data_IF_880819111026
#
_entry.id   IF_880819111026
#
_cell.length_a   1.000
_cell.length_b   1.000
_cell.length_c   1.000
_cell.angle_alpha   90.00
_cell.angle_beta   90.00
_cell.angle_gamma   90.00
#
_symmetry.space_group_name_H-M   'P 1'
#
loop_
_entity.id
_entity.type
_entity.pdbx_description
1 polymer ?
#
# COMPACT_ATOMS: atom_id res chain seq x y z
N UNK A 1 26.45 -23.00 7.16
CA UNK A 1 25.32 -22.53 7.61
C UNK A 1 24.49 -22.09 6.19
N UNK A 2 23.22 -22.60 5.81
CA UNK A 2 23.00 -22.06 4.60
C UNK A 2 22.47 -20.41 4.42
N UNK A 3 23.06 -20.30 3.49
CA UNK A 3 22.36 -18.56 3.15
C UNK A 3 21.05 -18.08 3.80
N UNK A 4 20.45 -17.68 4.09
CA UNK A 4 19.37 -17.22 4.37
C UNK A 4 18.38 -16.97 3.20
N UNK A 5 17.54 -17.29 2.91
CA UNK A 5 16.73 -16.59 1.76
C UNK A 5 16.00 -15.78 1.54
N UNK A 6 15.63 -14.86 0.71
CA UNK A 6 14.63 -13.86 0.62
C UNK A 6 13.25 -14.31 -0.27
N UNK A 7 11.97 -14.34 0.17
CA UNK A 7 10.84 -14.49 -0.16
C UNK A 7 10.23 -13.40 -0.54
N UNK A 8 9.59 -13.68 -2.08
CA UNK A 8 8.64 -12.56 -2.74
C UNK A 8 7.13 -13.04 -2.61
N UNK A 9 6.07 -12.46 -2.10
CA UNK A 9 4.90 -12.88 -2.20
C UNK A 9 4.38 -11.93 -3.17
N UNK A 10 4.04 -12.13 -3.93
CA UNK A 10 3.55 -11.25 -5.47
C UNK A 10 2.13 -11.89 -6.11
N UNK A 11 2.02 -11.66 -7.19
CA UNK A 11 1.72 -12.42 -8.03
C UNK A 11 2.34 -12.39 -9.83
N UNK A 12 1.99 -12.92 -10.88
CA UNK A 12 2.93 -13.11 -12.06
C UNK A 12 3.14 -11.97 -12.63
N UNK A 13 2.25 -10.63 -12.53
CA UNK A 13 1.81 -9.67 -13.03
C UNK A 13 2.86 -8.30 -12.34
N UNK A 14 2.78 -8.73 -11.47
CA UNK A 14 4.08 -7.80 -10.46
C UNK A 14 5.35 -6.80 -10.79
N UNK A 15 4.89 -5.92 -11.34
CA UNK A 15 6.41 -5.76 -12.65
C UNK A 15 7.13 -4.69 -11.22
N UNK A 16 7.18 -4.46 -10.14
CA UNK A 16 7.70 -4.58 -8.88
C UNK A 16 8.52 -5.50 -8.90
N UNK A 17 8.57 -6.78 -8.96
CA UNK A 17 9.33 -8.16 -8.66
C UNK A 17 10.12 -8.09 -10.28
N UNK A 18 9.32 -7.83 -10.77
CA UNK A 18 10.61 -8.00 -12.31
C UNK A 18 11.52 -7.27 -12.25
N UNK A 19 11.29 -6.00 -12.03
CA UNK A 19 12.42 -4.81 -11.68
C UNK A 19 13.58 -5.24 -10.43
N UNK A 20 12.94 -5.60 -9.01
CA UNK A 20 13.92 -6.03 -7.99
C UNK A 20 14.60 -7.24 -7.85
N UNK A 21 13.88 -8.33 -8.81
CA UNK A 21 14.95 -9.57 -8.90
C UNK A 21 16.24 -9.35 -9.81
N UNK A 22 16.52 -8.98 -10.83
CA UNK A 22 17.79 -8.77 -11.23
C UNK A 22 18.73 -7.64 -10.02
N UNK A 23 17.77 -6.71 -9.64
CA UNK A 23 19.19 -6.14 -8.49
C UNK A 23 19.52 -6.98 -7.41
N UNK A 24 18.57 -8.21 -6.38
CA UNK A 24 18.56 -8.69 -5.95
C UNK A 24 19.89 -9.96 -6.59
N UNK A 25 19.59 -10.58 -7.59
CA UNK A 25 20.55 -11.26 -8.45
C UNK A 25 22.07 -10.72 -8.18
N UNK A 26 22.00 -9.18 -9.02
CA UNK A 26 23.13 -8.91 -8.89
C UNK A 26 24.27 -8.35 -8.31
N UNK A 27 23.49 -8.51 -6.26
CA UNK A 27 24.39 -8.63 -5.69
C UNK A 27 24.78 -10.37 -5.29
N UNK A 28 23.78 -11.03 -5.60
CA UNK A 28 24.67 -12.17 -4.88
C UNK A 28 23.37 -13.19 -4.39
N UNK A 29 22.10 -12.56 -4.44
CA UNK A 29 21.24 -13.15 -3.50
C UNK A 29 20.07 -13.66 -5.00
N UNK A 30 19.56 -15.18 -4.24
CA UNK A 30 18.81 -15.49 -5.40
C UNK A 30 17.41 -15.61 -4.70
N UNK A 31 16.10 -14.57 -4.55
CA UNK A 31 15.08 -14.78 -4.15
C UNK A 31 14.22 -15.64 -4.50
N UNK A 32 13.53 -16.19 -3.32
CA UNK A 32 12.27 -17.31 -3.94
C UNK A 32 11.01 -16.34 -3.96
N UNK A 33 10.77 -17.04 -5.27
CA UNK A 33 9.23 -15.98 -6.16
C UNK A 33 7.91 -16.71 -5.49
N UNK A 34 7.34 -16.40 -5.01
CA UNK A 34 6.01 -17.30 -4.78
C UNK A 34 4.91 -16.19 -5.41
N UNK A 35 4.41 -16.87 -6.39
CA UNK A 35 3.09 -16.11 -7.02
C UNK A 35 1.79 -16.57 -6.46
N UNK A 36 0.94 -15.89 -6.11
CA UNK A 36 -0.15 -16.34 -5.58
C UNK A 36 -1.10 -16.67 -6.55
N UNK A 37 -1.42 -16.63 -7.53
CA UNK A 37 -2.03 -16.55 -8.74
C UNK A 37 -1.68 -17.71 -9.76
N UNK A 38 -0.87 -18.43 -9.00
CA UNK A 38 -0.64 -19.69 -9.42
C UNK A 38 -0.57 -21.15 -8.36
N UNK A 39 -0.73 -20.21 -7.34
CA UNK A 39 -0.72 -20.92 -6.28
C UNK A 39 -1.62 -21.37 -5.72
N UNK A 40 -1.90 -22.66 -5.10
CA UNK A 40 -1.05 -24.14 -4.91
C UNK A 40 -1.26 -24.91 -5.99
N UNK A 41 -1.96 -24.17 -7.13
CA UNK A 41 -1.60 -25.45 -8.43
C UNK A 41 0.02 -25.67 -9.34
N UNK A 42 0.72 -25.12 -8.89
CA UNK A 42 1.60 -25.18 -9.86
C UNK A 42 3.24 -25.10 -8.48
N UNK A 43 2.92 -25.28 -7.07
CA UNK A 43 3.79 -25.61 -6.17
C UNK A 43 3.48 -27.03 -5.35
N UNK A 44 4.24 -26.98 -4.55
CA UNK A 44 3.99 -28.68 -3.34
C UNK A 44 4.41 -27.34 -2.42
N UNK A 45 3.40 -27.67 -1.14
CA UNK A 45 3.49 -26.82 -0.03
C UNK A 45 4.00 -28.71 1.11
N UNK A 46 4.73 -28.50 2.26
CA UNK A 46 4.56 -28.94 3.29
C UNK A 46 5.26 -28.59 4.26
N UNK A 47 4.30 -29.03 5.61
CA UNK A 47 4.72 -28.08 7.02
C UNK A 47 4.38 -29.70 7.84
N UNK A 48 5.22 -29.52 8.93
CA UNK A 48 5.15 -30.70 9.92
C UNK A 48 4.98 -30.42 10.77
N UNK A 49 4.37 -30.37 11.73
CA UNK A 49 4.40 -29.71 13.25
C UNK A 49 3.99 -30.73 14.12
N UNK A 50 5.30 -30.64 15.24
CA UNK A 50 5.26 -31.09 16.27
C UNK A 50 5.43 -30.10 17.94
N UNK A 51 5.88 -31.22 18.77
CA UNK A 51 5.92 -30.45 19.86
C UNK A 51 7.71 -30.01 19.98
N UNK A 52 8.41 -30.74 18.97
CA UNK A 52 9.73 -30.40 19.17
C UNK A 52 10.04 -29.18 17.72
N UNK A 53 9.09 -28.71 17.27
CA UNK A 53 9.30 -27.74 16.26
C UNK A 53 8.52 -28.18 14.88
N UNK A 54 8.58 -27.02 14.16
CA UNK A 54 7.72 -27.18 12.42
C UNK A 54 8.90 -26.84 12.00
N UNK A 55 9.21 -27.82 10.72
CA UNK A 55 9.73 -27.81 9.66
C UNK A 55 8.88 -28.32 8.40
N UNK A 56 9.37 -27.79 7.23
CA UNK A 56 8.98 -27.92 5.92
C UNK A 56 9.44 -27.00 4.77
N UNK A 57 8.55 -27.25 3.78
CA UNK A 57 8.81 -26.41 2.30
C UNK A 57 8.41 -25.87 1.26
N UNK A 58 8.44 -24.92 0.34
CA UNK A 58 7.53 -24.54 -0.59
C UNK A 58 8.22 -24.69 -1.55
N UNK A 59 8.13 -25.96 -2.90
CA UNK A 59 8.50 -26.18 -4.13
C UNK A 59 7.86 -25.68 -5.43
N UNK A 60 8.21 -24.77 -6.17
CA UNK A 60 8.01 -24.27 -6.99
C UNK A 60 7.77 -25.23 -8.36
N UNK A 61 7.43 -26.42 -8.61
CA UNK A 61 6.79 -27.64 -9.53
C UNK A 61 7.41 -27.24 -11.13
N UNK A 62 7.56 -25.97 -11.42
CA UNK A 62 7.72 -26.14 -12.90
C UNK A 62 9.14 -25.20 -12.94
N UNK A 63 10.15 -25.10 -12.30
CA UNK A 63 11.75 -24.96 -11.91
C UNK A 63 12.14 -25.74 -11.18
N UNK A 64 11.69 -26.64 -10.14
CA UNK A 64 11.86 -27.35 -8.63
C UNK A 64 13.05 -26.65 -8.10
N UNK A 65 12.53 -25.50 -8.41
CA UNK A 65 13.30 -24.54 -6.51
C UNK A 65 12.41 -25.05 -5.74
N UNK A 66 13.12 -25.37 -4.72
CA UNK A 66 13.17 -25.62 -3.00
C UNK A 66 13.51 -24.54 -2.53
N UNK A 67 12.29 -23.95 -1.52
CA UNK A 67 12.58 -23.11 -0.13
C UNK A 67 12.10 -23.63 0.95
N UNK A 68 13.24 -24.62 1.50
CA UNK A 68 13.30 -24.79 3.15
C UNK A 68 12.44 -23.66 4.32
N UNK A 69 11.48 -23.54 4.51
CA UNK A 69 11.06 -22.53 5.60
C UNK A 69 11.79 -21.82 6.55
N UNK A 70 13.16 -22.66 7.48
CA UNK A 70 14.01 -22.58 7.87
C UNK A 70 15.03 -21.90 7.62
N UNK A 71 15.07 -21.83 6.04
CA UNK A 71 16.38 -21.15 5.20
C UNK A 71 15.25 -19.50 5.15
N UNK A 72 14.15 -19.10 5.37
CA UNK A 72 13.35 -17.97 5.25
C UNK A 72 13.79 -16.84 6.22
N UNK A 73 14.63 -15.91 5.30
CA UNK A 73 15.56 -14.89 6.69
C UNK A 73 14.66 -13.15 6.60
N UNK A 74 14.47 -13.10 4.86
CA UNK A 74 13.44 -11.59 4.81
C UNK A 74 12.02 -12.26 4.04
N UNK A 75 11.06 -11.43 4.38
CA UNK A 75 9.93 -11.66 3.39
C UNK A 75 8.98 -10.29 2.66
N UNK A 76 8.87 -10.25 1.84
CA UNK A 76 8.61 -8.76 0.95
C UNK A 76 6.60 -9.22 0.62
N UNK A 77 5.83 -9.00 1.47
CA UNK A 77 4.73 -9.16 1.27
C UNK A 77 3.81 -8.16 -0.13
N UNK A 78 4.09 -8.19 -1.16
CA UNK A 78 3.72 -6.91 -1.99
C UNK A 78 2.35 -6.39 -2.86
N UNK A 79 1.71 -7.78 -3.19
CA UNK A 79 0.56 -8.11 -3.76
C UNK A 79 -0.41 -9.00 -3.66
N UNK A 80 -1.20 -8.66 -3.72
CA UNK A 80 -2.22 -10.07 -3.85
C UNK A 80 -2.45 -10.85 -4.98
N UNK A 81 -3.15 -12.03 -5.20
CA UNK A 81 -3.35 -12.54 -6.58
C UNK A 81 -4.29 -13.98 -5.84
N UNK A 82 -5.72 -14.06 -6.94
CA UNK A 82 -6.50 -15.21 -6.44
C UNK A 82 -5.91 -16.24 -7.12
N UNK A 83 -6.02 -17.25 -5.95
CA UNK A 83 -5.39 -18.72 -5.89
C UNK A 83 -5.09 -19.38 -7.60
N UNK A 84 -5.30 -20.34 -7.23
CA UNK A 84 -5.22 -21.13 -9.03
C UNK A 84 -5.05 -23.02 -8.10
N UNK A 85 -6.04 -23.67 -8.84
CA UNK A 85 -6.15 -24.91 -8.27
C UNK A 85 -5.60 -25.55 -9.54
N UNK A 86 -5.16 -26.82 -9.27
CA UNK A 86 -5.13 -28.06 -10.27
C UNK A 86 -6.85 -28.83 -11.31
N UNK A 87 -7.79 -28.56 -10.22
CA UNK A 87 -9.14 -28.57 -10.64
C UNK A 87 -9.31 -27.46 -11.22
N UNK A 88 -10.16 -27.30 -12.72
CA UNK A 88 -10.76 -26.50 -13.03
C UNK A 88 -11.96 -26.01 -13.13
N UNK A 89 -12.35 -27.07 -13.02
CA UNK A 89 -14.27 -27.33 -12.75
C UNK A 89 -14.80 -27.28 -10.99
N UNK A 90 -14.49 -26.48 -10.20
CA UNK A 90 -14.67 -26.65 -8.88
C UNK A 90 -16.08 -25.84 -8.71
N UNK A 91 -16.92 -26.46 -7.97
CA UNK A 91 -17.99 -25.91 -7.57
C UNK A 91 -18.19 -24.62 -6.77
N UNK A 92 -19.33 -23.80 -6.55
CA UNK A 92 -18.82 -22.35 -6.25
C UNK A 92 -18.46 -22.89 -4.42
N UNK A 93 -18.97 -23.64 -3.94
CA UNK A 93 -18.85 -24.15 -2.37
C UNK A 93 -17.24 -25.02 -2.46
N UNK A 94 -17.07 -25.75 -3.11
CA UNK A 94 -16.02 -26.37 -2.99
C UNK A 94 -15.03 -25.10 -3.60
N UNK A 95 -14.89 -24.38 -4.58
CA UNK A 95 -13.98 -23.62 -4.90
C UNK A 95 -13.74 -22.04 -3.57
N UNK A 96 -14.92 -22.29 -3.21
CA UNK A 96 -14.59 -20.75 -1.32
C UNK A 96 -13.71 -21.42 -0.98
N UNK A 97 -14.73 -23.15 -0.13
CA UNK A 97 -13.18 -23.59 0.35
C UNK A 97 -12.06 -23.84 -0.11
N UNK A 98 -11.48 -23.99 -1.24
CA UNK A 98 -10.25 -23.92 -1.38
C UNK A 98 -9.33 -22.98 -0.93
N UNK A 99 -10.33 -21.63 -1.58
CA UNK A 99 -9.29 -20.44 -1.47
C UNK A 99 -9.24 -20.15 0.21
N UNK A 100 -10.27 -20.42 0.83
CA UNK A 100 -9.89 -20.14 2.08
C UNK A 100 -8.89 -21.20 2.97
N UNK A 101 -9.05 -22.77 2.75
CA UNK A 101 -8.35 -23.27 3.50
C UNK A 101 -6.63 -22.67 3.12
N UNK A 102 -6.35 -22.46 1.52
CA UNK A 102 -5.30 -22.10 0.85
C UNK A 102 -4.60 -20.89 1.36
N UNK A 103 -6.15 -19.80 1.69
CA UNK A 103 -5.16 -18.69 2.47
C UNK A 103 -4.79 -18.68 4.24
N UNK A 104 -5.78 -19.68 4.69
CA UNK A 104 -5.46 -19.94 6.02
C UNK A 104 -3.62 -21.17 6.05
N UNK A 105 -3.13 -22.01 5.35
CA UNK A 105 -2.35 -22.71 5.20
C UNK A 105 -1.02 -21.54 4.77
N UNK A 106 -1.09 -21.09 4.06
CA UNK A 106 -0.46 -20.26 3.32
C UNK A 106 -0.10 -19.40 4.43
N UNK A 107 -0.89 -18.48 4.97
CA UNK A 107 -0.81 -16.98 5.93
C UNK A 107 -0.35 -17.68 7.48
N UNK A 108 -1.31 -19.11 7.21
CA UNK A 108 -0.57 -19.27 8.80
C UNK A 108 0.76 -19.72 9.29
N UNK A 109 1.74 -20.25 7.79
CA UNK A 109 2.73 -20.74 7.85
C UNK A 109 3.27 -19.04 8.24
N UNK A 110 3.26 -18.33 6.79
CA UNK A 110 3.49 -17.26 6.70
C UNK A 110 3.83 -16.56 8.36
N UNK A 111 2.79 -16.25 8.77
CA UNK A 111 2.55 -14.97 9.97
C UNK A 111 3.55 -15.77 11.37
N UNK A 112 4.11 -16.80 11.29
CA UNK A 112 4.99 -18.21 12.02
C UNK A 112 6.14 -17.86 11.89
N UNK A 113 6.71 -17.20 11.04
CA UNK A 113 7.84 -17.14 10.88
C UNK A 113 8.76 -15.65 11.47
N UNK A 114 9.76 -16.21 11.60
CA UNK A 114 10.56 -14.75 12.93
C UNK A 114 11.91 -15.16 12.06
N UNK A 115 11.58 -13.39 10.99
CA UNK A 115 12.33 -12.92 9.92
C UNK A 115 12.12 -11.64 10.14
N UNK A 116 13.05 -11.08 9.05
CA UNK A 116 12.65 -9.68 8.45
C UNK A 116 11.53 -9.29 8.01
N UNK A 117 10.46 -8.73 8.03
CA UNK A 117 9.38 -8.42 7.17
C UNK A 117 9.60 -6.98 6.57
N UNK A 118 8.71 -6.83 4.89
CA UNK A 118 8.58 -5.77 4.62
C UNK A 118 7.25 -5.50 4.09
N UNK A 119 6.27 -5.25 4.59
CA UNK A 119 6.05 -5.45 6.03
C UNK A 119 5.11 -6.06 7.05
N UNK A 120 4.79 -6.19 8.16
CA UNK A 120 4.63 -7.38 8.71
C UNK A 120 3.08 -7.26 8.80
N UNK A 121 2.01 -8.46 8.10
CA UNK A 121 0.66 -7.94 7.68
C UNK A 121 0.04 -7.63 8.57
N UNK A 122 -0.07 -7.76 9.71
CA UNK A 122 -0.68 -7.63 11.41
C UNK A 122 -0.45 -6.29 11.15
N UNK A 123 0.34 -5.57 11.00
CA UNK A 123 1.02 -3.92 11.45
C UNK A 123 0.36 -3.18 10.43
N UNK A 124 -0.04 -3.98 9.20
CA UNK A 124 0.09 -3.05 7.70
C UNK A 124 -1.18 -2.98 8.29
N UNK A 125 -2.09 -3.85 8.47
CA UNK A 125 -3.68 -3.83 9.15
C UNK A 125 -3.94 -2.67 9.84
N UNK A 126 -3.27 -2.15 10.97
CA UNK A 126 -3.30 -1.00 11.34
C UNK A 126 -3.58 0.13 10.74
N UNK A 127 -1.75 0.03 9.75
CA UNK A 127 -1.72 1.34 8.60
C UNK A 127 -2.84 1.65 7.82
N UNK A 128 -3.79 0.69 7.82
CA UNK A 128 -4.74 1.11 6.73
C UNK A 128 -5.95 1.87 6.79
N UNK A 129 -5.83 1.77 8.12
CA UNK A 129 -7.74 2.78 8.88
C UNK A 129 -6.82 4.09 8.56
N UNK A 130 -7.38 5.20 7.80
CA UNK A 130 -6.95 6.53 7.01
C UNK A 130 -7.73 7.60 8.68
N UNK A 131 -8.88 6.85 9.48
CA UNK A 131 -9.34 7.66 10.22
C UNK A 131 -8.48 7.66 11.62
N UNK A 132 -7.51 6.29 11.86
CA UNK A 132 -6.67 6.18 12.77
C UNK A 132 -4.92 7.00 12.18
N UNK A 133 -4.93 6.61 10.86
CA UNK A 133 -3.64 7.39 10.30
C UNK A 133 -3.44 8.81 10.69
N UNK A 134 -4.59 9.84 10.37
CA UNK A 134 -4.89 11.10 10.67
C UNK A 134 -5.23 11.68 12.01
N UNK A 135 -5.59 10.54 13.06
CA UNK A 135 -5.18 11.06 14.58
C UNK A 135 -3.75 10.88 15.04
N UNK A 136 -3.18 9.95 14.06
CA UNK A 136 -1.56 9.44 14.46
C UNK A 136 -0.58 10.39 14.27
N UNK A 137 -1.30 10.74 13.00
CA UNK A 137 -0.13 12.08 12.39
C UNK A 137 -0.22 13.23 13.06
N UNK A 138 -1.22 13.65 13.61
CA UNK A 138 -1.62 14.74 14.35
C UNK A 138 -0.74 14.42 15.86
N UNK A 139 -0.91 13.14 16.14
CA UNK A 139 -0.37 13.10 17.60
C UNK A 139 1.77 13.56 17.54
N UNK A 140 1.74 13.29 16.22
CA UNK A 140 3.41 12.95 15.67
C UNK A 140 3.59 14.29 15.12
N UNK A 141 2.88 15.55 15.22
CA UNK A 141 3.07 17.29 14.96
C UNK A 141 2.92 17.16 13.40
N UNK A 142 2.17 16.54 12.88
CA UNK A 142 1.60 16.64 11.41
C UNK A 142 0.53 17.74 12.06
N UNK A 143 0.59 19.09 10.24
CA UNK A 143 -0.95 19.38 10.10
C UNK A 143 -1.54 18.14 9.21
N UNK A 144 -3.18 18.68 9.44
CA UNK A 144 -4.04 17.49 8.65
C UNK A 144 -5.07 18.35 8.27
N UNK A 145 -5.91 18.36 7.13
CA UNK A 145 -7.24 18.92 6.44
C UNK A 145 -8.18 18.72 7.58
N UNK A 146 -8.96 19.88 7.80
CA UNK A 146 -10.66 19.76 9.01
C UNK A 146 -10.66 18.31 8.21
N UNK A 147 -11.16 17.48 8.99
CA UNK A 147 -11.93 16.39 8.25
C UNK A 147 -13.43 15.88 9.23
N UNK A 148 -14.06 15.47 8.64
CA UNK A 148 -15.45 14.89 9.21
C UNK A 148 -15.83 13.45 8.45
N UNK A 149 -15.34 12.57 9.32
CA UNK A 149 -16.50 11.16 9.27
C UNK A 149 -17.68 11.11 9.70
N UNK A 150 -19.26 11.00 9.10
CA UNK A 150 -20.07 10.89 9.29
C UNK A 150 -20.89 10.18 8.24
N UNK A 151 -22.14 9.59 8.72
CA UNK A 151 -23.63 9.22 8.37
C UNK A 151 -24.50 10.09 8.68
N UNK A 152 -24.34 11.32 9.17
CA UNK A 152 -25.55 12.34 10.18
C UNK A 152 -25.40 13.84 9.42
N UNK A 153 -26.31 13.77 7.83
CA UNK A 153 -26.43 14.85 6.65
C UNK A 153 -26.28 15.92 7.70
N UNK A 154 -26.69 16.04 8.79
CA UNK A 154 -26.60 17.80 9.89
C UNK A 154 -25.62 18.32 10.28
N UNK A 155 -24.48 17.04 10.48
CA UNK A 155 -23.04 17.11 11.27
C UNK A 155 -22.11 17.48 9.80
N UNK A 156 -22.31 17.08 8.72
CA UNK A 156 -21.46 17.42 7.50
C UNK A 156 -22.31 18.75 6.80
N UNK A 157 -23.49 19.27 6.86
CA UNK A 157 -24.03 20.34 6.67
C UNK A 157 -23.43 21.73 7.51
N UNK A 158 -23.39 20.86 9.42
CA UNK A 158 -22.66 21.94 10.16
C UNK A 158 -21.50 22.22 10.10
N UNK A 159 -20.50 21.08 9.24
CA UNK A 159 -18.91 21.03 8.90
C UNK A 159 -18.87 21.84 7.59
N UNK A 160 -19.81 21.72 7.01
CA UNK A 160 -19.25 22.75 6.01
C UNK A 160 -19.62 23.85 6.07
N UNK A 161 -20.89 24.53 6.97
CA UNK A 161 -20.62 26.05 7.82
C UNK A 161 -19.46 26.67 8.27
N UNK A 162 -18.75 25.87 8.69
CA UNK A 162 -17.79 26.44 9.97
C UNK A 162 -16.30 26.29 8.63
N UNK A 163 -16.48 25.70 7.60
CA UNK A 163 -15.16 25.49 6.83
C UNK A 163 -15.33 27.22 6.07
N UNK A 164 -14.05 27.73 6.15
CA UNK A 164 -13.57 28.91 5.19
C UNK A 164 -13.49 28.67 4.09
N UNK A 165 -13.46 27.42 3.58
CA UNK A 165 -13.40 27.43 1.37
C UNK A 165 -13.92 26.14 1.31
N UNK A 166 -13.42 25.32 0.54
CA UNK A 166 -14.06 24.52 -0.72
C UNK A 166 -14.39 23.00 0.58
N UNK A 167 -15.67 22.11 0.20
CA UNK A 167 -15.40 20.82 1.13
C UNK A 167 -14.95 19.60 -0.02
N UNK A 168 -14.14 18.69 0.61
CA UNK A 168 -13.74 17.86 -1.03
C UNK A 168 -14.26 16.21 0.24
N UNK A 169 -15.47 15.58 -0.66
CA UNK A 169 -15.16 14.11 -0.58
C UNK A 169 -14.45 13.62 -0.94
N UNK A 170 -13.78 11.95 -0.07
CA UNK A 170 -12.61 10.97 -0.35
C UNK A 170 -13.31 10.15 0.28
N UNK A 171 -12.67 8.93 -0.42
CA UNK A 171 -12.99 7.42 -0.11
C UNK A 171 -12.07 6.73 0.79
N UNK A 172 -12.70 6.56 2.07
CA UNK A 172 -11.96 5.99 3.71
C UNK A 172 -11.31 4.60 3.05
N UNK A 173 -11.61 3.67 2.20
CA UNK A 173 -11.58 2.16 2.13
C UNK A 173 -10.28 2.06 0.74
N UNK A 174 -10.92 2.44 -0.76
CA UNK A 174 -10.11 2.63 -1.57
C UNK A 174 -10.85 3.62 -2.80
N UNK A 175 -10.32 4.38 -3.49
CA UNK A 175 -10.65 5.58 -5.03
C UNK A 175 -10.98 4.50 -5.87
N UNK A 176 -10.99 3.00 -5.73
CA UNK A 176 -11.24 2.48 -7.14
C UNK A 176 -12.79 1.58 -6.89
N UNK A 177 -13.22 2.18 -5.67
CA UNK A 177 -15.39 2.14 -5.46
C UNK A 177 -15.68 0.53 -5.39
N UNK A 178 -14.40 -0.48 -5.08
CA UNK A 178 -14.48 -2.09 -4.87
C UNK A 178 -14.70 -2.76 -5.99
N UNK A 179 -14.00 -1.54 -7.17
CA UNK A 179 -13.93 -2.45 -8.63
C UNK A 179 -12.89 -3.76 -8.97
N UNK A 180 -12.19 -4.14 -7.78
CA UNK A 180 -11.88 -5.71 -7.48
C UNK A 180 -12.37 -6.86 -6.61
N UNK A 181 -13.67 -6.26 -6.47
CA UNK A 181 -15.10 -7.22 -5.71
C UNK A 181 -15.93 -7.59 -7.03
N UNK A 182 -15.89 -6.55 -8.24
CA UNK A 182 -17.32 -7.07 -8.97
C UNK A 182 -16.78 -6.99 -10.82
N UNK A 183 -17.24 -7.57 -11.40
CA UNK A 183 -16.98 -7.75 -12.60
C UNK A 183 -17.21 -6.69 -13.33
N UNK A 184 -16.49 -6.28 -14.48
CA UNK A 184 -16.34 -5.09 -15.58
C UNK A 184 -17.70 -5.02 -15.45
N UNK A 185 -18.22 -5.70 -16.02
CA UNK A 185 -19.79 -5.85 -16.60
C UNK A 185 -20.60 -5.38 -15.20
N UNK A 186 -20.74 -5.30 -14.25
CA UNK A 186 -21.51 -4.54 -12.82
C UNK A 186 -21.01 -3.52 -12.64
N UNK A 187 -19.69 -2.99 -13.10
CA UNK A 187 -19.27 -1.58 -12.13
C UNK A 187 -20.21 -0.59 -13.49
N UNK A 188 -20.34 0.40 -12.43
CA UNK A 188 -21.04 1.59 -13.14
C UNK A 188 -19.28 2.21 -12.98
N UNK A 189 -18.80 2.78 -12.33
CA UNK A 189 -17.80 3.34 -12.49
C UNK A 189 -16.33 2.78 -12.04
N UNK A 190 -15.13 3.21 -12.20
CA UNK A 190 -14.06 2.39 -12.26
C UNK A 190 -13.10 3.08 -10.68
N UNK A 191 -13.80 4.32 -10.31
CA UNK A 191 -13.78 4.86 -8.89
C UNK A 191 -14.26 6.02 -8.92
N UNK A 192 -13.96 6.83 -7.34
CA UNK A 192 -14.19 8.30 -7.15
C UNK A 192 -12.60 8.66 -6.24
N UNK A 193 -12.41 9.63 -7.42
CA UNK A 193 -11.15 10.25 -7.00
C UNK A 193 -11.28 11.95 -5.74
N UNK A 194 -10.61 12.62 -5.60
CA UNK A 194 -11.29 13.59 -4.81
C UNK A 194 -11.86 14.41 -5.13
N UNK A 195 -13.07 14.74 -4.71
CA UNK A 195 -14.24 15.50 -5.18
C UNK A 195 -14.39 16.30 -4.62
N UNK A 196 -14.42 17.91 -5.15
CA UNK A 196 -15.18 18.82 -4.51
C UNK A 196 -16.75 18.85 -4.85
N UNK A 197 -17.08 19.12 -3.90
CA UNK A 197 -18.59 19.47 -3.45
C UNK A 197 -19.61 20.55 -3.52
N UNK A 198 -19.95 20.85 -4.53
CA UNK A 198 -20.80 21.51 -5.08
C UNK A 198 -22.04 21.95 -3.98
N UNK A 199 -22.85 23.27 -4.74
CA UNK A 199 -24.26 23.03 -3.75
C UNK A 199 -25.05 22.28 -4.34
N UNK A 200 -25.00 22.12 -5.83
CA UNK A 200 -25.90 20.69 -6.13
C UNK A 200 -26.05 19.47 -5.23
N UNK A 201 -24.26 18.81 -5.06
CA UNK A 201 -24.27 17.73 -3.93
C UNK A 201 -24.86 18.04 -2.68
N UNK A 202 -25.06 19.76 -2.43
CA UNK A 202 -25.23 19.70 -0.36
C UNK A 202 -27.41 19.97 -1.05
N UNK A 203 -27.54 19.93 -1.83
CA UNK A 203 -29.18 19.29 -2.00
C UNK A 203 -29.56 18.18 -1.96
N UNK A 204 -28.30 17.18 -1.91
CA UNK A 204 -28.82 15.15 -1.67
C UNK A 204 -28.03 15.27 -0.29
N UNK A 205 -27.57 15.45 0.40
CA UNK A 205 -27.29 15.75 1.63
C UNK A 205 -28.08 14.60 2.44
N UNK A 206 -29.37 14.15 1.87
CA UNK A 206 -30.14 12.94 2.60
C UNK A 206 -29.15 11.41 2.38
N UNK A 207 -28.55 11.54 1.35
CA UNK A 207 -27.54 10.41 0.64
C UNK A 207 -26.80 10.15 1.70
N UNK A 208 -25.88 10.64 2.43
CA UNK A 208 -25.18 10.86 4.13
C UNK A 208 -25.88 9.76 4.56
N UNK A 209 -26.89 9.75 4.94
CA UNK A 209 -27.55 8.66 5.86
C UNK A 209 -27.34 6.81 5.59
N UNK A 210 -27.25 6.98 4.14
CA UNK A 210 -26.96 5.35 4.06
C UNK A 210 -25.86 4.67 4.02
N UNK A 211 -24.54 5.33 4.21
CA UNK A 211 -23.79 5.20 4.44
C UNK A 211 -22.17 5.77 5.05
N UNK A 212 -21.08 5.94 6.00
CA UNK A 212 -20.64 6.63 6.38
C UNK A 212 -19.51 7.22 5.22
N UNK A 213 -19.81 8.76 5.73
CA UNK A 213 -19.02 9.43 4.49
C UNK A 213 -17.79 10.06 4.91
N UNK A 214 -16.80 10.66 4.20
CA UNK A 214 -15.67 11.15 4.66
C UNK A 214 -15.55 12.58 3.98
N UNK A 215 -15.49 13.86 4.42
CA UNK A 215 -15.26 14.81 3.69
C UNK A 215 -14.15 15.95 4.48
N UNK A 216 -13.29 16.20 3.84
CA UNK A 216 -12.36 17.21 4.21
C UNK A 216 -12.60 18.76 3.75
N UNK A 217 -11.96 19.38 4.60
CA UNK A 217 -11.79 20.86 4.25
C UNK A 217 -10.71 20.89 3.22
N UNK A 218 -11.03 21.60 1.75
CA UNK A 218 -10.44 21.89 0.68
C UNK A 218 -9.03 22.16 0.93
N UNK A 219 -7.91 22.30 0.72
CA UNK A 219 -6.59 22.83 1.40
C UNK A 219 -5.86 23.42 0.11
N UNK A 220 -5.94 24.49 -0.30
CA UNK A 220 -4.87 25.32 -1.33
C UNK A 220 -3.41 24.68 -1.55
N UNK A 221 -2.79 24.02 -2.39
CA UNK A 221 -1.16 24.08 -2.21
C UNK A 221 -0.60 23.98 -3.83
N UNK A 222 0.52 24.66 -2.83
CA UNK A 222 1.54 24.80 -4.17
C UNK A 222 2.07 23.43 -4.83
N UNK A 223 2.26 22.42 -4.38
CA UNK A 223 2.40 20.99 -4.96
C UNK A 223 2.39 20.46 -4.07
N UNK A 224 2.46 18.90 -4.58
CA UNK A 224 1.53 17.55 -4.19
C UNK A 224 3.55 16.82 -3.53
N UNK A 225 3.52 15.88 -2.44
CA UNK A 225 4.95 15.71 -1.91
C UNK A 225 4.10 13.74 -2.17
N UNK A 226 4.81 12.75 -2.89
CA UNK A 226 4.74 12.01 -2.36
C UNK A 226 6.45 11.13 -1.67
N UNK A 227 6.09 11.09 0.06
CA UNK A 227 7.40 10.66 0.33
C UNK A 227 7.16 9.05 0.68
N UNK A 228 8.26 8.16 0.22
CA UNK A 228 8.39 6.84 0.21
C UNK A 228 9.56 6.48 1.31
N UNK A 229 8.91 5.98 2.63
CA UNK A 229 10.26 5.55 3.72
C UNK A 229 10.28 4.24 3.42
N UNK A 230 11.42 3.32 3.93
CA UNK A 230 12.18 2.01 3.19
C UNK A 230 13.07 2.15 4.26
N UNK A 231 13.27 1.09 5.56
CA UNK A 231 13.91 1.03 6.46
C UNK A 231 13.90 1.91 7.24
N UNK A 232 14.95 2.90 7.14
CA UNK A 232 15.24 4.04 8.24
C UNK A 232 15.31 5.05 6.63
N UNK A 233 15.45 4.94 5.44
CA UNK A 233 15.46 5.90 5.02
C UNK A 233 14.41 6.62 4.34
N UNK A 234 14.01 7.92 3.81
CA UNK A 234 13.37 9.01 3.54
C UNK A 234 13.46 9.22 2.31
N UNK A 235 12.62 9.26 0.91
CA UNK A 235 12.80 9.88 -0.53
C UNK A 235 11.24 10.98 -0.41
N UNK A 236 11.78 11.74 -1.30
CA UNK A 236 10.48 12.60 -1.59
C UNK A 236 10.56 12.99 -2.74
N UNK A 237 9.36 12.90 -3.61
CA UNK A 237 9.22 13.03 -4.88
C UNK A 237 8.37 14.59 -5.24
N UNK A 238 8.45 15.86 -5.39
CA UNK A 238 7.71 16.67 -5.77
C UNK A 238 6.89 16.63 -6.84
N UNK A 239 5.77 16.68 -6.63
CA UNK A 239 4.95 16.81 -8.05
C UNK A 239 4.30 18.32 -8.30
N UNK A 240 5.00 18.49 -9.41
CA UNK A 240 3.91 20.16 -9.71
C UNK A 240 2.48 20.09 -10.31
N UNK A 241 1.70 19.13 -9.99
CA UNK A 241 0.09 19.46 -9.30
C UNK A 241 -0.71 20.45 -10.32
N UNK A 242 0.08 21.54 -9.59
CA UNK A 242 -0.73 22.75 -10.00
C UNK A 242 -0.49 23.08 -11.51
N UNK A 243 0.34 22.48 -12.51
CA UNK A 243 0.70 23.14 -13.55
C UNK A 243 -0.28 22.67 -14.61
N UNK A 244 -1.48 22.07 -14.71
CA UNK A 244 -2.20 21.70 -15.41
C UNK A 244 -3.71 21.57 -13.87
N UNK A 245 -4.91 22.04 -14.76
CA UNK A 245 -6.32 21.89 -14.04
C UNK A 245 -6.71 20.68 -13.48
N UNK A 246 -6.77 19.69 -14.15
CA UNK A 246 -7.51 18.73 -13.79
C UNK A 246 -6.29 17.64 -12.90
N UNK A 247 -5.07 18.67 -12.24
CA UNK A 247 -4.41 17.64 -11.25
C UNK A 247 -4.62 18.15 -9.64
N UNK A 248 -4.63 19.75 -10.25
CA UNK A 248 -5.10 20.64 -8.77
C UNK A 248 -5.88 20.50 -8.17
N UNK A 249 -6.81 19.43 -8.10
CA UNK A 249 -7.14 18.66 -6.74
C UNK A 249 -6.56 17.27 -6.70
N UNK A 250 -6.39 16.94 -7.58
CA UNK A 250 -5.85 15.47 -7.76
C UNK A 250 -4.95 15.09 -8.28
N UNK A 251 -3.95 14.65 -7.87
CA UNK A 251 -2.70 14.85 -8.84
C UNK A 251 -2.63 13.40 -10.32
N UNK A 252 -4.21 12.61 -9.73
CA UNK A 252 -4.03 10.91 -10.28
C UNK A 252 -4.85 11.09 -11.41
N UNK A 253 -4.50 12.09 -12.18
CA UNK A 253 -5.49 12.45 -13.50
C UNK A 253 -4.21 12.04 -14.70
N UNK A 254 -3.80 10.93 -14.46
CA UNK A 254 -2.71 9.93 -15.26
C UNK A 254 -3.08 10.50 -16.79
N UNK A 255 -4.01 10.83 -17.49
CA UNK A 255 -4.35 11.43 -18.81
C UNK A 255 -3.03 12.78 -19.18
N UNK A 256 -2.66 13.28 -18.01
CA UNK A 256 -1.96 14.53 -18.18
C UNK A 256 -0.56 14.37 -17.65
N UNK A 257 0.80 14.38 -18.46
CA UNK A 257 2.13 14.44 -18.14
C UNK A 257 2.38 15.79 -17.20
N UNK A 258 2.48 15.61 -15.99
CA UNK A 258 2.80 16.45 -14.58
C UNK A 258 3.93 16.32 -14.40
N UNK A 259 5.23 17.53 -14.28
CA UNK A 259 6.97 17.10 -14.15
C UNK A 259 6.85 16.16 -12.30
N UNK A 260 7.72 15.60 -12.24
CA UNK A 260 7.80 14.82 -11.04
C UNK A 260 9.44 15.44 -11.04
N UNK A 261 10.20 15.51 -9.36
CA UNK A 261 11.52 15.66 -8.86
C UNK A 261 11.95 15.16 -7.65
N UNK A 262 13.15 14.99 -7.64
CA UNK A 262 13.43 14.87 -6.49
C UNK A 262 13.81 16.04 -5.34
N UNK A 263 12.86 15.94 -4.14
CA UNK A 263 13.55 17.23 -3.00
C UNK A 263 13.79 16.58 -2.19
N UNK A 264 14.59 17.54 -1.35
CA UNK A 264 15.17 17.06 0.28
C UNK A 264 13.68 18.00 1.35
N UNK A 265 13.52 16.88 1.60
CA UNK A 265 12.55 17.23 2.99
C UNK A 265 13.17 18.50 3.80
N UNK A 266 12.54 19.46 5.11
CA UNK A 266 12.92 20.00 6.06
C UNK A 266 13.20 18.75 7.12
N UNK A 267 14.05 18.47 7.93
CA UNK A 267 14.52 17.92 8.60
C UNK A 267 13.84 16.94 9.90
N UNK A 268 12.64 18.40 10.10
CA UNK A 268 11.58 17.71 10.88
C UNK A 268 10.39 16.91 10.26
N UNK A 269 10.15 17.26 9.21
CA UNK A 269 9.30 16.60 8.21
C UNK A 269 9.71 14.94 8.05
N UNK A 270 10.81 15.27 7.61
CA UNK A 270 11.45 13.56 7.73
C UNK A 270 11.51 12.85 8.45
N UNK A 271 11.56 13.47 9.91
CA UNK A 271 11.70 12.98 10.90
C UNK A 271 10.32 12.11 11.21
N UNK A 272 9.23 13.21 11.12
CA UNK A 272 7.63 12.94 11.37
C UNK A 272 7.48 12.11 10.42
N UNK A 273 7.94 11.64 8.96
CA UNK A 273 7.62 11.10 8.19
C UNK A 273 8.32 9.37 8.31
N UNK A 274 8.85 9.28 9.00
CA UNK A 274 10.03 8.28 9.49
C UNK A 274 9.11 7.91 11.02
N UNK A 275 9.34 8.57 11.74
CA UNK A 275 8.58 7.72 12.73
C UNK A 275 6.89 7.73 12.66
N UNK A 276 6.08 8.36 11.75
CA UNK A 276 4.82 7.82 11.52
C UNK A 276 4.80 6.17 11.08
N UNK A 277 5.67 5.85 10.05
CA UNK A 277 5.85 4.23 9.31
C UNK A 277 6.47 3.88 10.70
N UNK A 278 7.54 4.05 11.10
CA UNK A 278 7.99 3.45 12.21
C UNK A 278 7.47 3.18 13.48
N UNK A 279 6.15 3.79 13.92
CA UNK A 279 5.14 3.79 14.75
C UNK A 279 3.60 2.78 14.36
N UNK A 280 3.88 2.13 13.60
CA UNK A 280 3.04 0.94 13.14
C UNK A 280 4.20 -0.04 13.04
N UNK A 281 5.05 -0.21 13.47
CA UNK A 281 5.95 -1.19 12.89
C UNK A 281 6.03 -1.90 11.39
N UNK A 282 5.80 -0.78 10.66
CA UNK A 282 6.32 -0.90 9.43
C UNK A 282 7.59 -0.60 8.97
N UNK A 283 8.22 -1.44 8.28
CA UNK A 283 9.77 -0.79 6.96
C UNK A 283 9.36 -0.36 6.02
N UNK A 284 8.66 0.08 5.63
CA UNK A 284 7.44 0.86 4.95
C UNK A 284 6.65 1.73 4.58
N UNK A 285 6.43 2.43 3.86
CA UNK A 285 5.25 3.53 3.72
C UNK A 285 5.51 4.72 2.74
N UNK A 286 4.38 4.39 2.09
CA UNK A 286 4.61 6.06 0.81
C UNK A 286 3.08 6.72 1.35
N UNK A 287 3.81 7.73 1.97
CA UNK A 287 2.87 8.71 2.18
C UNK A 287 2.61 9.76 1.28
N UNK A 288 1.68 10.83 1.06
CA UNK A 288 1.18 11.96 0.67
C UNK A 288 0.60 12.85 1.64
N UNK A 289 1.52 13.94 0.81
CA UNK A 289 1.50 15.60 1.64
C UNK A 289 1.23 16.12 0.60
N UNK A 290 0.72 17.29 1.23
CA UNK A 290 0.70 18.78 0.03
C UNK A 290 1.70 19.93 1.31
N UNK A 291 2.06 20.65 0.17
CA UNK A 291 2.71 21.70 0.57
C UNK A 291 1.89 23.20 0.22
N UNK A 292 1.47 24.02 1.34
CA UNK A 292 0.30 25.21 1.06
C UNK A 292 2.07 26.41 0.06
N UNK A 293 1.06 27.44 -0.38
CA UNK A 293 1.63 28.54 -0.82
C UNK A 293 2.55 29.60 0.05
N UNK A 294 1.83 28.77 1.40
CA UNK A 294 3.01 29.35 2.91
C UNK A 294 3.96 28.56 3.26
N UNK A 295 4.43 27.57 2.51
CA UNK A 295 5.88 26.31 2.74
C UNK A 295 5.08 25.61 4.04
N UNK A 296 3.78 25.69 4.34
CA UNK A 296 2.94 24.54 5.09
C UNK A 296 3.22 23.19 4.81
N UNK A 297 3.16 21.95 5.55
CA UNK A 297 3.33 20.38 5.12
C UNK A 297 2.27 19.60 5.67
N UNK A 298 1.50 19.30 5.01
CA UNK A 298 0.15 18.41 5.26
C UNK A 298 -0.16 17.27 5.14
N UNK A 299 -0.05 16.45 6.01
CA UNK A 299 -0.55 14.85 5.79
C UNK A 299 -1.83 14.94 5.16
N UNK A 300 -1.84 13.81 4.15
CA UNK A 300 -2.96 13.64 3.76
C UNK A 300 -3.15 12.12 4.32
N UNK A 301 -1.96 11.16 3.78
CA UNK A 301 -2.55 9.58 3.69
C UNK A 301 -1.37 8.93 4.10
N UNK A 302 -1.27 7.78 4.12
CA UNK A 302 -0.42 6.92 4.29
C UNK A 302 -0.73 5.44 3.35
N UNK A 303 -0.30 4.72 2.16
CA UNK A 303 -0.58 3.70 1.86
C UNK A 303 0.42 2.43 2.44
N UNK A 304 0.64 2.43 3.25
CA UNK A 304 1.88 0.79 3.78
C UNK A 304 2.27 -0.21 2.40
N UNK A 305 0.81 -0.01 1.65
CA UNK A 305 1.40 -1.01 0.04
C UNK A 305 1.28 -0.45 -1.20
N UNK A 306 1.81 0.99 -0.62
CA UNK A 306 1.66 2.05 -1.94
C UNK A 306 2.76 1.71 -3.26
N UNK A 307 2.26 2.16 -4.42
CA UNK A 307 3.16 2.09 -5.85
C UNK A 307 4.12 3.11 -5.93
N UNK A 308 5.17 2.48 -6.08
CA UNK A 308 6.60 3.74 -5.63
C UNK A 308 7.48 3.54 -6.88
N UNK A 309 7.76 2.42 -7.72
CA UNK A 309 8.50 2.60 -8.52
C UNK A 309 8.36 3.45 -9.86
N UNK A 310 6.74 3.76 -10.15
CA UNK A 310 6.71 5.00 -10.97
C UNK A 310 6.98 6.33 -10.91
N UNK A 311 7.43 6.56 -9.98
CA UNK A 311 8.08 7.69 -9.03
C UNK A 311 9.37 7.66 -9.53
N UNK A 312 10.38 6.63 -9.22
CA UNK A 312 11.65 6.11 -9.52
C UNK A 312 11.52 6.04 -10.73
N UNK A 313 10.87 5.70 -11.68
CA UNK A 313 11.50 6.08 -13.25
C UNK A 313 11.21 7.65 -13.75
N UNK A 314 10.16 8.21 -13.32
CA UNK A 314 10.62 9.57 -13.43
C UNK A 314 11.20 10.55 -12.45
N UNK A 315 11.58 9.73 -11.19
CA UNK A 315 13.03 10.28 -10.81
C UNK A 315 14.04 9.43 -10.29
N UNK A 316 14.61 8.74 -11.30
CA UNK A 316 15.92 7.76 -11.31
C UNK A 316 17.09 7.84 -9.75
N UNK A 317 17.36 9.24 -9.54
CA UNK A 317 18.14 9.44 -8.55
C UNK A 317 17.69 9.29 -6.85
N UNK A 318 16.26 8.91 -6.85
CA UNK A 318 15.93 8.03 -5.60
C UNK A 318 16.18 6.95 -5.40
N UNK A 319 17.00 6.22 -6.39
CA UNK A 319 17.36 5.00 -6.08
C UNK A 319 16.58 4.08 -5.32
N UNK A 320 15.05 3.69 -4.73
CA UNK A 320 14.64 2.92 -4.10
C UNK A 320 14.20 1.95 -4.12
N UNK A 321 14.21 1.70 -5.65
CA UNK A 321 14.32 -0.06 -5.39
C UNK A 321 15.52 -0.74 -5.01
N UNK A 322 17.11 -0.18 -5.20
CA UNK A 322 17.78 -0.60 -4.66
C UNK A 322 18.03 -0.45 -3.31
N UNK A 323 17.14 0.63 -2.59
CA UNK A 323 17.21 0.86 -0.59
C UNK A 323 16.02 -0.58 -0.66
N UNK A 324 15.50 -0.70 -1.09
CA UNK A 324 14.64 -1.82 -0.75
C UNK A 324 15.08 -3.37 -1.15
N UNK A 325 15.96 -3.36 -2.47
CA UNK A 325 16.77 -4.77 -1.95
C UNK A 325 18.12 -4.65 -1.18
N UNK A 326 18.93 -3.64 -0.81
CA UNK A 326 19.43 -3.74 0.55
C UNK A 326 18.75 -4.24 1.75
N UNK A 327 17.84 -3.61 1.98
CA UNK A 327 16.65 -3.99 3.65
C UNK A 327 16.14 -5.24 3.65
N UNK A 328 16.04 -5.84 2.62
CA UNK A 328 15.52 -7.16 2.07
C UNK A 328 16.61 -8.33 2.20
N UNK A 329 18.04 -8.06 1.66
CA UNK A 329 19.52 -8.37 1.88
C UNK A 329 19.96 -8.35 3.59
N UNK A 330 19.88 -7.32 3.72
CA UNK A 330 20.46 -7.05 5.15
C UNK A 330 19.40 -7.36 6.12
N UNK A 331 18.37 -7.62 6.47
CA UNK A 331 16.88 -8.69 7.19
C UNK A 331 17.36 -9.92 6.74
N UNK A 332 17.41 -10.51 5.45
CA UNK A 332 17.81 -12.12 5.57
C UNK A 332 19.13 -12.54 6.40
N UNK A 333 19.87 -11.71 6.73
CA UNK A 333 21.13 -11.69 7.60
C UNK A 333 21.46 -11.68 8.98
N UNK A 334 20.35 -10.99 9.24
CA UNK A 334 19.82 -10.70 11.00
C UNK A 334 19.37 -12.66 11.41
#
# INVERSE_FOLDING_TARGET
MNSKRILIVSNSDDLHVEVLTPILTAKGHQPFRLDLNTFPRDYQFHQHISQDGCEGFIEHLPTGDRLAIEDIGSVWLRKKGEFAFLSPDLGPQENAYAIEETDHTLFGLLYGLDCYWMSHPLAMRGASFKGEQMKRAVRLGFAIPPSIISNTPQAVKSFKQALEGDMVFKAMSSSFLAADKVSQAERESDGIPTTVISDLDMDELDAIAHVPCHFQGHIEKAYELRVTVIGERVFAAKIDSQLDERTKTDFRDFSVEIPYSAILLPLDVERRCREFVKSYGLNYGALDLIVTPKDEYIFLENNPGGQFWFVEQLVPELTMMNTLADCLIEGAQC
#
